data_IF_035418381011
#
_entry.id   IF_035418381011
#
_cell.length_a   1.000
_cell.length_b   1.000
_cell.length_c   1.000
_cell.angle_alpha   90.00
_cell.angle_beta   90.00
_cell.angle_gamma   90.00
#
_symmetry.space_group_name_H-M   'P 1'
#
loop_
_entity.id
_entity.type
_entity.pdbx_description
1 polymer ?
#
# COMPACT_ATOMS: atom_id res chain seq x y z
N UNK A 1 23.58 -17.08 -4.79
CA UNK A 1 23.37 -15.53 -5.08
C UNK A 1 22.36 -15.64 -5.85
N UNK A 2 21.11 -16.01 -6.07
CA UNK A 2 20.46 -15.95 -7.28
C UNK A 2 19.54 -14.72 -7.59
N UNK A 3 20.79 -14.07 -8.33
CA UNK A 3 20.17 -12.73 -9.18
C UNK A 3 18.79 -13.13 -9.86
N UNK A 4 17.75 -12.66 -9.31
CA UNK A 4 16.15 -12.69 -9.79
C UNK A 4 16.13 -11.67 -11.04
N UNK A 5 16.21 -11.97 -12.51
CA UNK A 5 16.81 -11.10 -13.65
C UNK A 5 14.85 -10.99 -13.63
N UNK A 6 15.05 -9.03 -13.18
CA UNK A 6 13.68 -8.72 -12.96
C UNK A 6 12.90 -8.12 -14.54
N UNK A 7 12.28 -9.83 -15.50
CA UNK A 7 11.92 -9.73 -16.72
C UNK A 7 10.74 -8.70 -16.07
N UNK A 8 11.00 -7.43 -16.53
CA UNK A 8 10.44 -6.43 -16.82
C UNK A 8 8.80 -6.99 -17.06
N UNK A 9 7.57 -7.58 -16.65
CA UNK A 9 6.74 -8.15 -16.88
C UNK A 9 5.72 -7.62 -17.64
N UNK A 10 5.62 -7.19 -18.47
CA UNK A 10 4.82 -6.06 -19.68
C UNK A 10 3.54 -6.19 -19.15
N UNK A 11 2.98 -7.71 -19.59
CA UNK A 11 1.79 -8.68 -19.00
C UNK A 11 1.36 -7.90 -17.55
N UNK A 12 2.34 -8.48 -16.19
CA UNK A 12 1.98 -7.99 -15.14
C UNK A 12 1.82 -6.25 -14.52
N UNK A 13 2.87 -5.51 -15.83
CA UNK A 13 2.77 -3.89 -15.79
C UNK A 13 1.25 -3.61 -16.16
N UNK A 14 0.85 -4.02 -17.30
CA UNK A 14 -0.82 -3.53 -17.63
C UNK A 14 -1.56 -3.94 -16.78
N UNK A 15 -1.81 -4.94 -16.24
CA UNK A 15 -2.64 -5.88 -15.33
C UNK A 15 -2.48 -4.89 -14.01
N UNK A 16 -1.24 -4.53 -13.41
CA UNK A 16 -1.00 -3.62 -12.10
C UNK A 16 -2.07 -1.96 -12.73
N UNK A 17 -1.26 -1.89 -13.52
CA UNK A 17 -1.93 -0.41 -14.39
C UNK A 17 -3.44 -0.18 -14.43
N UNK A 18 -3.63 -1.37 -14.99
CA UNK A 18 -5.56 -1.34 -15.07
C UNK A 18 -5.97 -1.45 -13.12
N UNK A 19 -5.40 -2.20 -12.45
CA UNK A 19 -6.00 -2.13 -10.92
C UNK A 19 -5.64 -0.92 -10.44
N UNK A 20 -4.55 -0.17 -10.85
CA UNK A 20 -4.17 1.03 -9.98
C UNK A 20 -5.05 1.95 -11.04
N UNK A 21 -5.94 2.10 -12.11
CA UNK A 21 -6.75 3.19 -12.85
C UNK A 21 -8.14 2.52 -12.29
N UNK A 22 -8.53 1.41 -11.42
CA UNK A 22 -9.89 0.76 -11.49
C UNK A 22 -9.80 1.60 -9.53
N UNK A 23 -8.81 1.34 -8.98
CA UNK A 23 -8.34 2.06 -7.82
C UNK A 23 -8.15 3.35 -7.43
N UNK A 24 -8.12 4.16 -8.54
CA UNK A 24 -7.26 5.08 -8.93
C UNK A 24 -7.92 6.26 -7.61
N UNK A 25 -9.37 6.53 -7.62
CA UNK A 25 -9.90 7.12 -6.78
C UNK A 25 -9.91 6.52 -5.30
N UNK A 26 -10.12 5.88 -4.67
CA UNK A 26 -9.97 5.10 -3.73
C UNK A 26 -8.30 5.43 -3.24
N UNK A 27 -7.14 5.32 -3.62
CA UNK A 27 -6.11 5.47 -3.42
C UNK A 27 -5.98 7.07 -3.16
N UNK A 28 -6.25 7.71 -4.26
CA UNK A 28 -5.94 9.49 -3.82
C UNK A 28 -7.23 9.69 -2.28
N UNK A 29 -8.32 8.99 -2.68
CA UNK A 29 -9.28 9.31 -1.65
C UNK A 29 -8.79 9.29 -0.21
N UNK A 30 -7.38 7.75 0.15
CA UNK A 30 -7.00 7.85 1.13
C UNK A 30 -5.89 8.25 1.46
N UNK A 31 -5.61 9.60 -0.04
CA UNK A 31 -4.38 10.32 0.58
C UNK A 31 -2.94 9.45 0.52
N UNK A 32 -2.87 8.99 -0.72
CA UNK A 32 -1.92 8.09 -0.47
C UNK A 32 -0.94 8.55 -1.76
N UNK A 33 0.47 8.95 -1.63
CA UNK A 33 1.09 8.98 -2.79
C UNK A 33 0.90 8.49 -3.87
N UNK A 34 1.38 9.27 -5.07
CA UNK A 34 1.00 8.32 -6.02
C UNK A 34 2.18 7.61 -6.68
N UNK A 35 3.68 7.58 -5.66
CA UNK A 35 4.93 6.99 -6.05
C UNK A 35 4.36 5.75 -4.36
N UNK A 36 3.77 5.42 -3.77
CA UNK A 36 3.21 4.07 -3.67
C UNK A 36 3.16 3.23 -4.16
N UNK A 37 1.83 3.46 -5.24
CA UNK A 37 1.35 3.09 -5.91
C UNK A 37 2.05 2.54 -7.53
N UNK A 38 2.81 3.38 -8.07
CA UNK A 38 3.62 3.46 -9.00
C UNK A 38 4.05 2.30 -9.36
N UNK A 39 4.21 1.53 -9.09
CA UNK A 39 5.06 -0.14 -9.43
C UNK A 39 4.50 -0.96 -8.29
N UNK A 40 4.12 -2.43 -8.74
CA UNK A 40 4.21 -3.43 -7.93
C UNK A 40 5.02 -3.58 -7.04
N UNK A 41 6.35 -3.52 -6.95
CA UNK A 41 7.83 -3.77 -5.85
C UNK A 41 7.18 -2.24 -4.75
N UNK A 42 6.71 -1.19 -5.68
CA UNK A 42 6.64 -0.23 -4.40
C UNK A 42 5.51 -0.40 -3.75
N UNK A 43 4.35 -0.84 -4.10
CA UNK A 43 3.19 -1.60 -3.26
C UNK A 43 3.53 -2.71 -2.66
N UNK A 44 4.10 -3.59 -2.75
CA UNK A 44 4.51 -4.37 -1.66
C UNK A 44 5.79 -4.24 -0.80
N UNK A 45 6.67 -3.27 -1.16
CA UNK A 45 7.20 -2.49 0.11
C UNK A 45 6.29 -1.97 0.73
N UNK A 46 5.44 -0.97 0.67
CA UNK A 46 4.75 -0.48 1.44
C UNK A 46 3.62 -1.32 2.18
N UNK A 47 3.16 -2.48 1.36
CA UNK A 47 2.41 -3.14 2.59
C UNK A 47 3.35 -4.50 3.26
N UNK A 48 4.69 -4.27 3.33
CA UNK A 48 5.25 -5.00 4.02
C UNK A 48 5.69 -3.91 5.42
N UNK A 49 5.91 -2.90 5.20
CA UNK A 49 6.87 -1.38 5.80
C UNK A 49 5.88 -0.82 6.12
N UNK A 50 4.78 -0.22 5.81
CA UNK A 50 3.72 0.61 5.89
C UNK A 50 4.60 2.35 5.66
N UNK A 51 5.60 2.03 4.45
CA UNK A 51 6.21 3.40 4.17
C UNK A 51 6.91 2.94 3.34
N UNK A 52 7.51 3.80 2.37
CA UNK A 52 8.57 3.30 1.15
C UNK A 52 9.90 3.52 1.57
N UNK A 53 9.88 2.08 2.08
CA UNK A 53 11.41 2.13 3.31
C UNK A 53 12.71 2.01 1.58
N UNK A 54 12.32 1.09 0.68
CA UNK A 54 14.02 1.16 -0.33
C UNK A 54 13.82 1.84 -1.26
N UNK A 55 12.82 2.69 -1.75
CA UNK A 55 12.17 3.42 -2.59
C UNK A 55 12.21 4.86 -2.58
N UNK A 56 13.19 5.53 -2.18
CA UNK A 56 13.08 7.03 -2.03
C UNK A 56 12.77 8.22 -2.94
N UNK A 57 12.38 7.31 -4.46
CA UNK A 57 12.06 8.04 -5.57
C UNK A 57 11.05 9.26 -5.24
N UNK A 58 10.29 9.10 -4.18
CA UNK A 58 9.53 10.34 -3.62
C UNK A 58 9.35 10.97 -2.90
N UNK A 59 8.55 11.99 -2.19
CA UNK A 59 8.47 12.97 -0.94
C UNK A 59 8.36 11.67 -0.04
N UNK A 60 8.82 12.02 1.81
CA UNK A 60 8.86 10.83 2.70
C UNK A 60 7.66 10.75 3.07
N UNK A 61 6.95 9.36 3.33
CA UNK A 61 5.77 9.16 3.58
C UNK A 61 5.48 8.14 3.80
N UNK A 62 4.79 8.26 5.46
CA UNK A 62 4.70 7.13 6.44
C UNK A 62 3.40 6.83 6.71
N UNK A 63 2.95 5.74 6.46
CA UNK A 63 1.18 5.47 6.95
C UNK A 63 0.97 6.08 8.19
N UNK A 64 1.90 6.56 9.28
CA UNK A 64 1.98 7.11 10.05
C UNK A 64 1.68 8.64 10.74
N UNK A 65 1.49 8.95 9.55
CA UNK A 65 1.28 10.54 9.67
C UNK A 65 -0.02 10.52 8.72
N UNK A 66 -0.86 9.49 8.25
CA UNK A 66 -2.15 9.22 7.47
C UNK A 66 -2.96 9.69 8.92
N UNK A 67 -3.71 10.38 8.54
CA UNK A 67 -5.46 11.16 9.57
C UNK A 67 -5.70 9.45 9.66
N UNK A 68 -6.39 9.31 11.15
CA UNK A 68 -7.34 8.36 11.50
C UNK A 68 -8.31 8.40 10.98
N UNK A 69 -9.25 9.05 10.10
CA UNK A 69 -10.02 8.75 8.68
C UNK A 69 -9.20 8.13 7.62
N UNK A 70 -7.98 8.45 7.01
CA UNK A 70 -7.35 7.70 5.96
C UNK A 70 -6.68 6.64 6.48
N UNK A 71 -6.30 6.35 7.51
CA UNK A 71 -5.87 4.87 8.06
C UNK A 71 -7.25 4.28 7.98
N UNK A 72 -8.52 4.05 8.46
CA UNK A 72 -10.00 3.53 8.37
C UNK A 72 -10.08 3.27 6.64
N UNK A 73 -9.68 4.58 5.94
CA UNK A 73 -9.88 4.18 4.45
C UNK A 73 -8.91 2.39 3.64
N UNK A 74 -8.12 3.39 4.51
CA UNK A 74 -6.84 2.50 3.93
C UNK A 74 -7.28 0.88 4.66
N UNK A 75 -7.27 0.65 5.52
CA UNK A 75 -7.63 -0.37 6.12
C UNK A 75 -9.08 -1.33 5.47
N UNK A 76 -10.43 -0.66 5.19
CA UNK A 76 -11.24 -1.02 4.28
C UNK A 76 -10.84 -1.43 3.09
N UNK A 77 -9.94 -0.95 2.09
CA UNK A 77 -9.68 -0.99 1.43
C UNK A 77 -8.67 -2.17 1.68
N UNK A 78 -8.10 -2.38 2.19
CA UNK A 78 -6.59 -3.50 2.28
C UNK A 78 -7.85 -4.66 3.06
N UNK A 79 -8.42 -4.80 3.40
CA UNK A 79 -9.70 -6.23 4.04
C UNK A 79 -10.38 -6.15 3.04
N UNK A 80 -10.76 -5.50 1.96
CA UNK A 80 -11.62 -5.64 0.74
C UNK A 80 -10.77 -6.82 -0.21
N UNK A 81 -9.68 -5.83 -0.58
CA UNK A 81 -8.74 -6.52 -1.56
C UNK A 81 -7.91 -7.69 -1.15
N UNK A 82 -7.32 -7.85 0.23
CA UNK A 82 -6.23 -8.65 0.89
C UNK A 82 -6.95 -9.55 2.01
N UNK A 83 -8.26 -10.27 1.53
CA UNK A 83 -9.09 -10.56 2.63
C UNK A 83 -8.69 -12.09 2.69
N UNK A 84 -7.80 -12.75 1.66
CA UNK A 84 -7.81 -14.10 1.82
C UNK A 84 -5.94 -14.30 2.55
N UNK A 85 -5.20 -13.06 1.73
CA UNK A 85 -3.57 -12.88 2.38
C UNK A 85 -3.40 -11.39 3.33
N UNK A 86 -4.16 -11.33 3.85
CA UNK A 86 -4.07 -9.90 4.86
C UNK A 86 -2.50 -10.00 4.83
N UNK A 87 -1.64 -8.31 4.47
CA UNK A 87 -0.75 -8.23 4.53
C UNK A 87 0.30 -7.41 6.04
N UNK A 88 1.36 -7.32 6.05
CA UNK A 88 1.64 -6.97 7.95
C UNK A 88 1.15 -5.52 7.99
N UNK A 89 0.75 -4.87 6.47
CA UNK A 89 0.72 -3.34 7.05
C UNK A 89 -1.16 -3.68 7.39
N UNK A 90 -1.81 -4.47 7.22
CA UNK A 90 -3.52 -4.23 7.35
C UNK A 90 -3.63 -5.42 8.82
N UNK A 91 -2.59 -5.70 9.49
CA UNK A 91 -1.89 -6.26 10.58
C UNK A 91 -1.41 -5.18 12.00
N UNK A 92 -1.16 -4.22 10.98
CA UNK A 92 -0.05 -3.06 12.13
C UNK A 92 -1.12 -1.72 11.96
N UNK A 93 -1.97 -1.79 11.38
CA UNK A 93 -3.22 -1.02 11.18
C UNK A 93 -4.62 -1.08 11.84
N UNK A 94 -4.53 -2.40 11.55
CA UNK A 94 -5.76 -2.94 13.16
C UNK A 94 -5.38 -2.77 14.29
N UNK A 95 -4.19 -3.46 14.63
CA UNK A 95 -3.60 -3.01 16.14
C UNK A 95 -3.41 -1.48 16.33
N UNK A 96 -3.12 -0.57 15.45
CA UNK A 96 -3.20 0.96 15.74
C UNK A 96 -4.66 1.45 15.54
N UNK A 97 -5.61 0.90 15.21
CA UNK A 97 -7.02 1.13 15.14
C UNK A 97 -7.27 0.80 16.43
N UNK A 98 -7.18 -0.61 17.26
CA UNK A 98 -7.77 -0.67 18.34
C UNK A 98 -7.56 -0.17 19.79
N UNK A 99 -5.79 0.35 19.67
CA UNK A 99 -5.83 1.45 20.03
C UNK A 99 -6.31 2.80 20.16
N UNK A 100 -7.11 3.29 18.92
CA UNK A 100 -7.26 4.36 19.27
C UNK A 100 -9.00 4.44 19.93
N UNK A 101 -9.55 3.29 19.71
CA UNK A 101 -10.73 3.22 20.40
C UNK A 101 -11.02 3.08 22.07
N UNK A 102 -9.70 3.13 22.34
CA UNK A 102 -9.65 2.74 24.09
C UNK A 102 -8.84 4.01 24.54
N UNK A 103 -8.55 5.09 24.13
CA UNK A 103 -8.42 6.76 24.24
C UNK A 103 -9.22 7.38 24.51
#
# INVERSE_FOLDING_TARGET
MAYRKKRTNHAKLKVWKNWVSQNHFHLESIGLPLAIYQDIDHWEDFLENGHLHWHIDGPPFDVKDLTTNSIKLLYTFLERNYFEQPPMLLQMLRARLDKNVTA
#
